data_IF_751711229565
#
_entry.id   IF_751711229565
#
_cell.length_a   1.000
_cell.length_b   1.000
_cell.length_c   1.000
_cell.angle_alpha   90.00
_cell.angle_beta   90.00
_cell.angle_gamma   90.00
#
_symmetry.space_group_name_H-M   'P 1'
#
loop_
_entity.id
_entity.type
_entity.pdbx_description
1 polymer ?
#
# COMPACT_ATOMS: atom_id res chain seq x y z
N UNK A 1 -53.23 43.76 64.72
CA UNK A 1 -53.14 44.52 66.54
C UNK A 1 -52.47 43.22 67.23
N UNK A 2 -51.57 43.41 67.54
CA UNK A 2 -49.88 44.18 67.16
C UNK A 2 -48.92 42.95 68.43
N UNK A 3 -47.71 43.24 68.12
CA UNK A 3 -46.44 43.49 68.17
C UNK A 3 -45.56 42.75 68.96
N UNK A 4 -44.42 42.75 67.96
CA UNK A 4 -43.27 42.97 69.05
C UNK A 4 -42.64 42.37 69.72
N UNK A 5 -41.43 41.62 69.55
CA UNK A 5 -39.94 42.44 69.40
C UNK A 5 -38.87 41.29 69.74
N UNK A 6 -37.74 41.83 68.63
CA UNK A 6 -36.73 42.32 69.19
C UNK A 6 -35.36 41.30 69.98
N UNK A 7 -34.56 40.78 68.98
CA UNK A 7 -33.13 41.00 69.69
C UNK A 7 -31.97 40.29 70.72
N UNK A 8 -31.11 40.14 70.15
CA UNK A 8 -29.86 40.32 69.54
C UNK A 8 -29.29 38.75 69.60
N UNK A 9 -28.31 38.76 68.61
CA UNK A 9 -26.63 38.13 68.32
C UNK A 9 -26.00 37.78 69.19
N UNK A 10 -25.68 36.95 69.11
CA UNK A 10 -24.31 36.66 69.26
C UNK A 10 -23.29 35.39 67.76
N UNK A 11 -22.44 36.15 67.41
CA UNK A 11 -21.23 35.45 66.31
C UNK A 11 -20.47 34.73 66.78
N UNK A 12 -20.23 33.76 66.41
CA UNK A 12 -18.45 33.42 65.97
C UNK A 12 -18.48 31.84 66.26
N UNK A 13 -18.13 31.25 64.68
CA UNK A 13 -17.20 30.08 65.20
C UNK A 13 -17.64 28.97 64.59
N UNK A 14 -17.74 28.58 63.46
CA UNK A 14 -17.71 27.57 63.04
C UNK A 14 -17.51 26.85 60.88
N UNK A 15 -16.61 27.55 60.78
CA UNK A 15 -16.02 27.70 59.86
C UNK A 15 -14.47 27.05 59.78
N UNK A 16 -14.29 25.71 59.58
CA UNK A 16 -13.72 24.85 59.16
C UNK A 16 -13.89 23.21 59.32
N UNK A 17 -14.06 22.81 58.43
CA UNK A 17 -14.12 21.23 58.23
C UNK A 17 -15.03 20.96 57.12
N UNK A 18 -15.21 21.45 55.93
CA UNK A 18 -15.75 20.94 54.66
C UNK A 18 -15.01 21.14 53.10
N UNK A 19 -13.72 21.40 53.13
CA UNK A 19 -13.17 21.30 52.13
C UNK A 19 -12.15 20.30 51.66
N UNK A 20 -11.93 19.38 52.30
CA UNK A 20 -11.05 18.13 52.19
C UNK A 20 -11.57 16.87 51.18
N UNK A 21 -12.45 16.47 51.01
CA UNK A 21 -13.18 15.42 50.46
C UNK A 21 -13.39 15.54 49.03
N UNK A 22 -13.40 17.04 48.19
CA UNK A 22 -13.88 17.56 46.80
C UNK A 22 -12.32 17.26 45.91
N UNK A 23 -11.69 16.54 46.46
CA UNK A 23 -10.45 16.93 45.12
C UNK A 23 -9.67 15.72 45.31
N UNK A 24 -10.34 14.67 45.26
CA UNK A 24 -9.55 12.93 44.88
C UNK A 24 -10.45 12.36 43.91
N UNK A 25 -11.73 12.95 42.88
CA UNK A 25 -12.05 12.32 42.29
C UNK A 25 -11.90 13.04 41.08
N UNK A 26 -11.13 14.10 40.50
CA UNK A 26 -10.74 14.08 39.47
C UNK A 26 -9.43 13.91 38.53
N UNK A 27 -8.93 12.89 38.85
CA UNK A 27 -7.98 12.23 39.06
C UNK A 27 -7.80 10.85 37.86
N UNK A 28 -8.81 10.95 36.89
CA UNK A 28 -8.85 9.67 36.07
C UNK A 28 -9.59 9.48 34.24
N UNK A 29 -10.26 10.55 34.31
CA UNK A 29 -10.25 10.61 32.37
C UNK A 29 -9.38 11.65 32.08
N UNK A 30 -8.30 11.61 32.30
CA UNK A 30 -7.35 12.03 31.25
C UNK A 30 -7.52 10.93 30.23
N UNK A 31 -8.17 11.19 29.20
CA UNK A 31 -7.97 10.88 27.86
C UNK A 31 -7.18 10.06 27.62
N UNK A 32 -6.65 9.09 27.35
CA UNK A 32 -5.53 7.80 26.67
C UNK A 32 -6.03 9.11 25.23
N UNK A 33 -5.23 9.93 24.95
CA UNK A 33 -4.66 10.24 23.80
C UNK A 33 -3.94 9.26 23.38
N UNK A 34 -5.07 8.43 22.22
CA UNK A 34 -4.63 7.88 21.41
C UNK A 34 -3.19 8.06 20.88
N UNK A 35 -2.26 7.77 21.22
CA UNK A 35 -0.83 8.04 20.28
C UNK A 35 -1.37 7.77 18.80
N UNK A 36 -1.18 8.74 18.05
CA UNK A 36 -0.89 8.13 16.32
C UNK A 36 -0.24 6.71 16.41
N UNK A 37 -0.82 5.67 15.84
CA UNK A 37 -0.24 4.03 16.32
C UNK A 37 0.91 3.77 15.21
N UNK A 38 0.61 4.93 14.06
CA UNK A 38 2.13 5.11 13.66
C UNK A 38 3.68 5.46 14.04
N UNK A 39 3.10 5.66 15.49
CA UNK A 39 4.49 5.85 16.48
C UNK A 39 4.61 4.19 16.93
N UNK A 40 4.33 3.40 16.78
CA UNK A 40 4.87 1.72 16.74
C UNK A 40 5.59 1.98 15.58
N UNK A 41 5.95 2.22 14.57
CA UNK A 41 7.00 1.86 13.68
C UNK A 41 8.10 2.51 13.78
N UNK A 42 9.16 2.20 14.22
CA UNK A 42 10.54 2.96 14.66
C UNK A 42 10.52 3.54 14.14
N UNK A 43 11.27 4.67 13.63
CA UNK A 43 11.91 5.81 12.85
C UNK A 43 12.86 4.83 12.30
N UNK A 44 13.48 5.68 10.98
CA UNK A 44 14.13 4.33 9.71
C UNK A 44 14.66 5.46 9.04
N UNK A 45 16.02 5.04 8.59
CA UNK A 45 16.42 5.67 6.99
C UNK A 45 15.03 5.66 6.66
N UNK A 46 15.44 6.42 5.23
CA UNK A 46 13.51 6.07 4.03
C UNK A 46 13.96 5.09 3.24
N UNK A 47 12.93 4.15 3.33
CA UNK A 47 12.38 2.91 2.79
C UNK A 47 12.58 3.53 1.24
N UNK A 48 13.09 2.53 0.43
CA UNK A 48 12.52 2.98 -1.00
C UNK A 48 10.75 2.36 -1.16
N UNK A 49 10.62 2.68 -2.64
CA UNK A 49 9.48 2.53 -3.46
C UNK A 49 9.81 1.55 -4.54
N UNK A 50 8.79 0.63 -4.36
CA UNK A 50 9.16 -0.52 -5.27
C UNK A 50 7.71 -0.78 -5.95
N UNK A 51 7.97 -0.83 -7.75
CA UNK A 51 7.13 -1.08 -8.90
C UNK A 51 7.03 -2.34 -9.04
N UNK A 52 6.34 -3.78 -9.12
CA UNK A 52 7.05 -4.84 -9.77
C UNK A 52 5.97 -5.09 -10.71
N UNK A 53 6.73 -5.07 -12.46
CA UNK A 53 5.98 -5.85 -12.71
C UNK A 53 5.92 -7.35 -12.96
N UNK A 54 3.80 -7.73 -12.43
CA UNK A 54 4.20 -9.27 -11.60
C UNK A 54 3.93 -10.40 -12.79
N UNK A 55 3.22 -10.02 -13.70
CA UNK A 55 3.29 -10.83 -15.29
C UNK A 55 2.53 -12.45 -14.12
N UNK A 56 2.68 -13.69 -14.84
CA UNK A 56 2.15 -14.88 -14.29
C UNK A 56 2.41 -15.13 -12.96
N UNK A 57 1.36 -15.63 -12.16
CA UNK A 57 1.47 -15.82 -11.21
C UNK A 57 2.51 -17.19 -10.91
N UNK A 58 2.42 -17.60 -12.11
CA UNK A 58 3.65 -18.97 -12.07
C UNK A 58 5.42 -18.16 -12.26
N UNK A 59 5.44 -17.48 -12.05
CA UNK A 59 6.76 -16.46 -11.66
C UNK A 59 7.22 -16.77 -10.29
N UNK A 60 5.90 -16.80 -9.71
CA UNK A 60 6.38 -17.38 -8.02
C UNK A 60 7.18 -18.58 -7.59
N UNK A 61 6.67 -19.83 -8.51
CA UNK A 61 7.56 -20.69 -8.63
C UNK A 61 8.44 -21.50 -9.52
N UNK A 62 8.07 -20.92 -10.68
CA UNK A 62 9.34 -21.09 -11.71
C UNK A 62 10.57 -20.85 -11.38
N UNK A 63 11.51 -21.50 -11.77
CA UNK A 63 13.11 -21.47 -12.11
C UNK A 63 13.13 -20.30 -13.35
N UNK A 64 13.07 -19.16 -13.43
CA UNK A 64 13.08 -18.07 -14.40
C UNK A 64 13.90 -16.92 -14.24
N UNK A 65 14.30 -16.13 -14.77
CA UNK A 65 14.60 -14.54 -15.01
C UNK A 65 14.42 -13.22 -14.14
N UNK A 66 12.73 -13.82 -14.44
CA UNK A 66 11.74 -12.71 -13.71
C UNK A 66 12.07 -13.24 -11.82
N UNK A 67 11.90 -14.48 -11.29
CA UNK A 67 11.74 -14.60 -10.17
C UNK A 67 13.08 -14.41 -9.74
N UNK A 68 14.18 -14.85 -10.68
CA UNK A 68 16.05 -14.25 -10.01
C UNK A 68 15.90 -12.81 -9.75
N UNK A 69 15.51 -12.49 -11.15
CA UNK A 69 15.80 -10.65 -10.27
C UNK A 69 14.84 -10.18 -8.99
N UNK A 70 13.82 -11.13 -8.49
CA UNK A 70 13.18 -10.76 -7.50
C UNK A 70 13.86 -11.28 -6.20
N UNK A 71 14.28 -12.38 -6.10
CA UNK A 71 15.26 -12.97 -5.27
C UNK A 71 16.94 -11.85 -4.96
N UNK A 72 16.63 -11.69 -6.28
CA UNK A 72 18.10 -10.61 -5.91
C UNK A 72 17.40 -9.06 -5.18
N UNK A 73 16.83 -8.75 -5.36
CA UNK A 73 15.86 -7.78 -4.91
C UNK A 73 15.73 -7.87 -3.34
N UNK A 74 14.94 -8.64 -3.53
CA UNK A 74 14.69 -8.82 -1.92
C UNK A 74 16.17 -9.06 -0.86
N UNK A 75 17.03 -9.49 -1.22
CA UNK A 75 18.34 -9.60 -0.77
C UNK A 75 18.73 -8.52 -0.74
N UNK A 76 19.04 -7.81 -2.21
CA UNK A 76 19.56 -6.00 -1.45
C UNK A 76 18.41 -5.48 -0.22
N UNK A 77 16.89 -5.29 -0.70
CA UNK A 77 16.18 -5.03 0.22
C UNK A 77 16.97 -5.32 1.72
N UNK A 78 16.86 -6.30 2.14
CA UNK A 78 17.59 -7.08 3.45
C UNK A 78 18.64 -6.93 3.79
N UNK A 79 19.68 -6.60 2.90
CA UNK A 79 21.00 -5.70 2.92
C UNK A 79 21.20 -4.24 3.85
N UNK A 80 20.06 -3.61 3.37
CA UNK A 80 20.31 -2.19 3.68
C UNK A 80 20.68 -1.81 5.28
N UNK A 81 21.37 -0.60 5.29
CA UNK A 81 20.94 -0.32 6.99
C UNK A 81 19.67 -0.61 7.64
N UNK A 82 18.46 -0.56 6.85
CA UNK A 82 17.46 -0.20 7.61
C UNK A 82 16.31 -1.53 6.45
N UNK A 83 16.07 -2.14 7.51
CA UNK A 83 14.96 -3.62 6.71
C UNK A 83 13.24 -3.07 6.76
N UNK A 84 12.95 -3.69 6.41
CA UNK A 84 11.14 -3.29 5.96
C UNK A 84 11.19 -3.99 7.31
N UNK A 85 10.03 -3.11 8.37
CA UNK A 85 9.35 -3.35 9.49
C UNK A 85 8.21 -3.47 8.68
N UNK A 86 7.60 -3.15 7.66
CA UNK A 86 6.03 -3.06 7.65
C UNK A 86 6.42 -2.94 5.92
N UNK A 87 5.51 -4.33 5.16
CA UNK A 87 5.44 -3.69 3.58
C UNK A 87 3.42 -3.60 3.04
N UNK A 88 3.05 -2.33 2.50
CA UNK A 88 2.11 -2.13 2.12
C UNK A 88 1.99 -2.26 0.61
N UNK A 89 1.13 -3.10 0.78
CA UNK A 89 1.12 -3.67 -1.02
C UNK A 89 0.45 -3.24 -2.06
N UNK A 90 0.10 -2.74 -3.25
CA UNK A 90 -1.61 -2.43 -3.72
C UNK A 90 -1.32 -3.25 -5.19
N UNK A 91 -2.14 -3.82 -5.17
CA UNK A 91 -2.08 -5.01 -6.32
C UNK A 91 -3.25 -4.58 -7.59
N UNK A 92 -2.90 -5.32 -8.17
CA UNK A 92 -3.81 -5.09 -9.64
C UNK A 92 -5.54 -5.50 -9.65
N UNK A 93 -5.18 -6.73 -8.39
CA UNK A 93 -6.34 -7.63 -8.23
C UNK A 93 -7.47 -7.58 -7.36
N UNK A 94 -7.13 -6.26 -6.64
CA UNK A 94 -7.93 -5.80 -5.40
C UNK A 94 -8.94 -4.67 -5.39
N UNK A 95 -9.66 -4.49 -6.18
CA UNK A 95 -10.47 -3.76 -6.41
C UNK A 95 -11.85 -3.67 -5.69
N UNK A 96 -12.39 -2.51 -4.93
CA UNK A 96 -12.95 -2.14 -4.04
C UNK A 96 -14.01 -0.84 -5.01
N UNK A 97 -15.65 -0.89 -4.45
CA UNK A 97 -16.02 0.79 -4.19
C UNK A 97 -15.56 1.39 -2.57
N UNK A 98 -14.62 2.21 -3.50
CA UNK A 98 -14.29 2.91 -2.00
C UNK A 98 -12.71 2.43 -1.81
N UNK A 99 -11.86 3.09 -1.18
CA UNK A 99 -10.27 2.54 -0.51
C UNK A 99 -10.48 1.95 0.69
N UNK A 100 -9.93 0.49 0.62
CA UNK A 100 -9.70 -0.58 1.86
C UNK A 100 -8.18 -1.01 2.09
N UNK A 101 -8.13 -1.37 3.42
CA UNK A 101 -6.77 -1.77 4.06
C UNK A 101 -7.05 -3.48 4.69
N UNK A 102 -6.19 -4.25 4.25
CA UNK A 102 -6.68 -5.59 5.36
C UNK A 102 -6.27 -5.10 6.38
N UNK A 103 -6.99 -5.31 7.48
CA UNK A 103 -7.10 -5.51 8.87
C UNK A 103 -7.09 -6.58 9.82
N UNK A 104 -6.82 -7.36 9.56
CA UNK A 104 -6.53 -9.22 10.03
C UNK A 104 -5.05 -9.70 10.44
N UNK A 105 -5.20 -10.07 11.55
CA UNK A 105 -3.72 -10.39 11.88
C UNK A 105 -3.17 -11.37 11.24
N UNK A 106 -3.46 -12.07 10.71
CA UNK A 106 -3.21 -13.63 9.84
C UNK A 106 -3.77 -13.39 8.17
N UNK A 107 -3.76 -12.36 7.42
CA UNK A 107 -4.31 -12.35 5.96
C UNK A 107 -4.17 -13.71 5.69
N UNK A 108 -5.04 -14.73 4.90
CA UNK A 108 -5.05 -15.38 3.98
C UNK A 108 -4.38 -15.29 2.97
N UNK A 109 -3.75 -16.31 2.01
CA UNK A 109 -3.46 -15.97 0.80
C UNK A 109 -4.29 -16.55 -0.26
N UNK A 110 -4.63 -15.97 -0.97
CA UNK A 110 -5.81 -15.64 -2.05
C UNK A 110 -5.19 -16.34 -3.16
N UNK A 111 -5.92 -17.33 -4.07
CA UNK A 111 -5.50 -17.32 -5.20
C UNK A 111 -6.83 -17.54 -6.34
N UNK A 112 -6.90 -16.40 -6.29
CA UNK A 112 -7.44 -15.28 -7.32
C UNK A 112 -7.41 -14.94 -8.94
N UNK A 113 -6.91 -16.88 -9.40
CA UNK A 113 -7.10 -17.19 -10.68
C UNK A 113 -7.27 -18.75 -11.06
N UNK A 114 -7.59 -18.89 -12.56
CA UNK A 114 -7.62 -20.38 -12.79
C UNK A 114 -6.81 -20.86 -13.75
N UNK A 115 -7.08 -22.07 -13.97
CA UNK A 115 -6.50 -22.75 -15.51
C UNK A 115 -5.11 -22.84 -14.61
N UNK A 116 -4.37 -22.93 -13.99
CA UNK A 116 -2.54 -23.41 -13.61
C UNK A 116 -2.82 -24.56 -12.79
N UNK A 117 -1.12 -25.07 -12.82
CA UNK A 117 -1.38 -26.05 -11.72
C UNK A 117 -1.51 -26.15 -10.58
N UNK A 118 -1.76 -27.21 -9.89
CA UNK A 118 -2.12 -27.83 -8.04
C UNK A 118 -0.94 -27.17 -7.46
N UNK A 119 0.14 -27.12 -7.93
CA UNK A 119 1.76 -26.66 -7.74
C UNK A 119 1.09 -25.27 -6.99
N UNK A 120 0.64 -24.53 -7.64
CA UNK A 120 0.64 -23.09 -7.47
C UNK A 120 -0.43 -22.63 -6.99
N UNK A 121 -1.78 -23.73 -6.78
CA UNK A 121 -2.46 -23.70 -5.66
C UNK A 121 -2.20 -23.95 -4.37
N UNK A 122 -1.36 -24.81 -4.22
CA UNK A 122 -0.84 -25.19 -2.83
C UNK A 122 0.13 -24.32 -2.05
N UNK A 123 0.41 -23.01 -3.30
CA UNK A 123 1.27 -22.44 -2.53
C UNK A 123 0.89 -21.72 -1.47
N UNK A 124 1.67 -21.22 -0.30
CA UNK A 124 0.71 -20.24 0.88
C UNK A 124 1.90 -19.56 1.00
N UNK A 125 1.75 -18.20 1.44
CA UNK A 125 2.56 -16.89 1.83
C UNK A 125 1.74 -16.15 3.04
N UNK A 126 2.34 -17.20 4.45
CA UNK A 126 1.83 -16.61 5.71
C UNK A 126 2.25 -15.63 6.58
N UNK A 127 2.49 -14.71 5.58
CA UNK A 127 2.68 -13.59 5.87
C UNK A 127 2.07 -12.44 7.51
N UNK A 128 2.51 -12.18 8.64
CA UNK A 128 1.15 -11.74 9.72
C UNK A 128 0.96 -10.61 9.16
N UNK A 129 -0.33 -9.85 9.21
CA UNK A 129 -0.88 -8.56 8.95
C UNK A 129 -0.31 -7.52 10.52
N UNK A 130 -0.73 -6.48 10.13
CA UNK A 130 -0.86 -5.38 11.08
C UNK A 130 -1.95 -4.76 11.46
N UNK A 131 -2.93 -4.82 12.11
CA UNK A 131 -4.41 -4.63 12.24
C UNK A 131 -4.07 -3.35 12.72
N UNK A 132 -3.33 -3.18 13.99
CA UNK A 132 -3.27 -2.15 15.06
C UNK A 132 -2.50 -0.74 13.36
N UNK A 133 -1.98 -0.78 13.03
CA UNK A 133 -1.13 0.00 11.71
C UNK A 133 -2.23 0.02 11.32
N UNK A 134 -2.75 -0.72 10.58
CA UNK A 134 -3.76 -0.39 9.34
C UNK A 134 -5.37 0.09 10.27
N UNK A 135 -5.76 0.74 11.31
CA UNK A 135 -6.32 1.43 11.61
C UNK A 135 -6.21 2.69 12.33
N UNK A 136 -4.51 2.69 12.21
CA UNK A 136 -3.81 4.20 12.20
C UNK A 136 -4.14 4.68 10.65
N UNK A 137 -3.49 3.91 9.69
CA UNK A 137 -3.81 4.19 8.41
C UNK A 137 -5.18 4.95 8.07
N UNK A 138 -6.14 3.95 8.23
CA UNK A 138 -7.21 4.42 8.35
C UNK A 138 -8.04 5.60 8.82
N UNK A 139 -7.47 6.08 9.93
CA UNK A 139 -7.52 7.37 10.22
C UNK A 139 -6.70 8.52 9.65
N UNK A 140 -5.56 8.14 9.51
CA UNK A 140 -4.38 9.32 8.90
C UNK A 140 -4.41 9.76 7.51
N UNK A 141 -4.73 8.83 6.61
CA UNK A 141 -4.69 8.44 5.18
C UNK A 141 -5.89 9.35 4.85
N UNK A 142 -5.54 10.26 4.14
CA UNK A 142 -6.88 11.20 3.74
C UNK A 142 -6.83 10.89 2.34
N UNK A 143 -7.88 10.19 1.98
CA UNK A 143 -8.29 9.31 0.10
C UNK A 143 -8.79 10.62 -0.33
N UNK A 144 -8.60 10.79 -1.64
CA UNK A 144 -8.91 12.00 -2.81
C UNK A 144 -10.66 11.83 -2.81
N UNK A 145 -11.52 11.36 -2.41
CA UNK A 145 -12.57 11.56 -2.99
C UNK A 145 -13.34 12.30 -0.89
N UNK A 146 -12.48 12.17 -0.52
CA UNK A 146 -13.18 12.90 0.98
C UNK A 146 -13.60 11.74 1.74
N UNK A 147 -13.50 10.29 1.11
CA UNK A 147 -13.85 9.22 2.05
C UNK A 147 -12.90 8.55 3.08
N UNK A 148 -13.12 7.62 3.69
CA UNK A 148 -12.22 7.02 5.19
C UNK A 148 -11.90 5.76 4.19
N UNK A 149 -10.45 5.53 4.30
CA UNK A 149 -9.91 4.31 4.12
C UNK A 149 -10.58 3.05 4.96
N UNK A 150 -11.65 2.25 4.32
CA UNK A 150 -12.18 1.18 5.07
C UNK A 150 -11.18 0.33 5.37
N UNK A 151 -11.48 -0.65 6.79
CA UNK A 151 -10.85 -1.65 7.11
C UNK A 151 -11.63 -2.87 6.53
N UNK A 152 -10.74 -3.96 5.96
CA UNK A 152 -11.74 -5.26 5.68
C UNK A 152 -10.49 -6.09 6.87
N UNK A 153 -11.43 -6.45 7.93
CA UNK A 153 -11.00 -7.59 8.88
C UNK A 153 -11.32 -8.71 8.29
N UNK A 154 -11.92 -9.67 7.33
CA UNK A 154 -12.28 -10.90 6.91
C UNK A 154 -12.70 -11.53 5.14
N UNK A 155 -12.55 -9.84 4.56
CA UNK A 155 -12.89 -10.80 3.49
C UNK A 155 -12.12 -10.44 2.11
N UNK A 156 -10.91 -10.04 2.27
CA UNK A 156 -9.45 -10.27 1.62
C UNK A 156 -8.49 -10.94 2.54
N UNK A 157 -7.44 -10.81 1.62
CA UNK A 157 -6.29 -11.26 2.30
C UNK A 157 -4.50 -10.68 1.21
N UNK A 158 -4.11 -11.51 0.98
CA UNK A 158 -2.73 -11.55 -0.03
C UNK A 158 -3.42 -12.44 -1.35
N UNK A 159 -3.74 -11.54 -2.32
CA UNK A 159 -3.49 -11.69 -3.62
C UNK A 159 -3.18 -12.91 -4.23
N UNK A 160 -2.92 -12.76 -5.38
CA UNK A 160 -1.86 -13.46 -6.30
C UNK A 160 -1.06 -12.02 -6.45
N UNK A 161 -1.12 -11.14 -6.88
CA UNK A 161 -0.37 -9.77 -7.32
C UNK A 161 0.71 -9.53 -6.37
N UNK A 162 0.21 -9.65 -4.89
CA UNK A 162 0.90 -9.39 -3.79
C UNK A 162 1.76 -10.95 -3.35
N UNK A 163 1.25 -12.04 -3.20
CA UNK A 163 2.15 -13.08 -2.95
C UNK A 163 3.00 -13.40 -3.57
N UNK A 164 2.56 -13.42 -5.43
CA UNK A 164 3.86 -13.61 -6.12
C UNK A 164 5.21 -13.29 -6.34
N UNK A 165 4.84 -11.70 -6.35
CA UNK A 165 6.19 -11.04 -5.83
C UNK A 165 6.82 -11.21 -4.51
N UNK A 166 5.81 -11.12 -3.46
CA UNK A 166 6.73 -11.51 -2.46
C UNK A 166 7.61 -12.76 -1.72
N UNK A 167 6.64 -13.40 -2.49
CA UNK A 167 7.27 -14.70 -1.88
C UNK A 167 8.62 -14.79 -2.13
N UNK A 168 9.46 -14.85 -3.68
CA UNK A 168 10.74 -14.87 -3.98
C UNK A 168 11.29 -13.90 -3.29
N UNK A 169 10.97 -12.56 -3.13
CA UNK A 169 11.50 -11.26 -2.38
C UNK A 169 11.94 -11.81 -1.18
N UNK A 170 10.65 -11.97 -0.50
CA UNK A 170 11.04 -12.35 1.46
C UNK A 170 10.23 -13.35 1.55
N UNK A 171 11.15 -14.88 1.40
CA UNK A 171 10.67 -16.14 1.80
C UNK A 171 10.33 -16.80 2.86
N UNK A 172 11.31 -15.80 3.70
CA UNK A 172 10.65 -16.28 5.58
C UNK A 172 9.19 -15.51 6.12
N UNK A 173 8.57 -14.69 4.98
CA UNK A 173 6.96 -14.14 5.33
C UNK A 173 6.61 -13.48 6.49
N UNK A 174 8.25 -13.17 7.39
CA UNK A 174 8.11 -12.85 8.93
C UNK A 174 7.90 -10.88 8.86
N UNK A 175 8.06 -10.50 7.60
CA UNK A 175 7.36 -8.91 7.51
C UNK A 175 6.17 -8.71 6.87
N UNK A 176 5.30 -8.16 8.36
CA UNK A 176 3.79 -7.54 7.97
C UNK A 176 3.80 -7.34 6.50
N UNK A 177 2.68 -7.60 6.84
CA UNK A 177 2.04 -7.03 5.09
C UNK A 177 0.86 -6.89 5.23
N UNK A 178 0.35 -5.41 4.74
CA UNK A 178 -1.19 -4.77 4.77
C UNK A 178 -1.30 -4.57 3.04
N UNK A 179 -2.45 -5.38 2.34
CA UNK A 179 -2.96 -4.56 1.37
C UNK A 179 -3.67 -3.53 1.15
N UNK A 180 -3.48 -2.60 0.15
CA UNK A 180 -4.04 -1.71 0.22
C UNK A 180 -5.39 -2.02 -1.12
N UNK A 181 -6.18 -1.78 -1.10
CA UNK A 181 -7.10 -1.77 -2.50
C UNK A 181 -7.12 -0.56 -3.27
N UNK A 182 -8.26 -0.68 -4.80
CA UNK A 182 -7.55 0.40 -5.15
C UNK A 182 -9.80 0.73 -5.65
N UNK A 183 -9.99 1.59 -6.07
CA UNK A 183 -11.40 1.49 -6.20
C UNK A 183 -11.14 2.29 -7.67
N UNK A 184 -11.61 1.34 -8.96
CA UNK A 184 -11.86 1.50 -10.38
C UNK A 184 -12.78 2.29 -10.73
N UNK A 185 -13.28 2.94 -9.72
CA UNK A 185 -14.38 3.81 -10.23
C UNK A 185 -13.65 5.52 -10.55
N UNK A 186 -12.37 5.21 -9.52
CA UNK A 186 -11.79 6.45 -9.31
C UNK A 186 -11.06 6.86 -10.68
N UNK A 187 -10.81 8.48 -10.90
CA UNK A 187 -9.99 8.92 -11.85
C UNK A 187 -8.84 8.07 -11.25
N UNK A 188 -7.79 7.99 -12.13
CA UNK A 188 -6.32 7.71 -12.17
C UNK A 188 -5.30 8.51 -11.50
N UNK A 189 -5.36 9.59 -11.64
CA UNK A 189 -4.96 10.86 -11.03
C UNK A 189 -5.15 10.16 -9.24
N UNK A 190 -6.19 9.94 -8.49
CA UNK A 190 -6.50 9.74 -7.23
C UNK A 190 -5.85 9.08 -7.04
N UNK A 191 -5.23 7.81 -7.52
CA UNK A 191 -4.69 6.70 -7.30
C UNK A 191 -3.02 7.00 -6.97
N UNK A 192 -2.77 8.03 -7.32
CA UNK A 192 -1.67 8.83 -7.66
C UNK A 192 -1.43 10.09 -6.43
N UNK A 193 -2.23 10.47 -6.10
CA UNK A 193 -2.91 11.21 -5.00
C UNK A 193 -2.79 10.45 -3.45
N UNK A 194 -3.55 8.98 -3.61
CA UNK A 194 -3.02 8.25 -2.32
C UNK A 194 -1.96 7.87 -2.41
N UNK A 195 -0.81 7.52 -3.21
CA UNK A 195 0.26 7.15 -3.03
C UNK A 195 1.11 8.71 -2.16
N UNK A 196 0.96 9.90 -2.91
CA UNK A 196 1.53 10.63 -2.16
C UNK A 196 1.26 10.50 -0.45
N UNK A 197 0.40 9.89 0.04
CA UNK A 197 0.10 9.82 1.52
C UNK A 197 0.64 9.29 1.95
N UNK A 198 1.31 8.23 1.38
CA UNK A 198 2.30 7.26 1.41
C UNK A 198 3.57 7.57 2.03
N UNK A 199 4.26 8.68 1.73
CA UNK A 199 5.61 9.00 2.14
C UNK A 199 6.24 9.41 2.98
N UNK A 200 5.41 9.61 4.46
CA UNK A 200 5.73 9.84 5.80
C UNK A 200 6.06 8.23 5.86
N UNK A 201 5.13 7.57 5.57
CA UNK A 201 5.70 5.99 6.12
C UNK A 201 6.88 5.32 5.83
N UNK A 202 7.56 6.07 4.90
CA UNK A 202 8.84 5.79 4.55
C UNK A 202 9.96 5.49 5.53
N UNK A 203 9.86 6.62 6.19
CA UNK A 203 10.74 7.05 6.98
C UNK A 203 10.51 6.30 8.49
N UNK A 204 9.24 5.60 8.39
CA UNK A 204 8.78 4.26 9.69
C UNK A 204 9.68 3.10 9.54
N UNK A 205 9.78 2.47 8.07
CA UNK A 205 10.62 1.69 8.03
C UNK A 205 9.15 0.60 7.02
N UNK A 206 8.48 1.39 6.04
CA UNK A 206 7.61 0.70 5.61
C UNK A 206 7.71 0.78 3.96
N UNK A 207 8.24 0.00 3.72
CA UNK A 207 8.14 -0.28 2.22
C UNK A 207 6.61 -0.31 1.28
N UNK A 208 7.00 0.30 0.10
CA UNK A 208 5.81 1.17 -0.40
C UNK A 208 5.82 -0.20 -1.59
N UNK A 209 5.29 -0.85 -1.72
CA UNK A 209 5.25 -1.79 -3.37
C UNK A 209 3.92 -1.72 -4.07
N UNK A 210 3.63 -1.67 -5.44
CA UNK A 210 3.02 -1.40 -6.47
C UNK A 210 3.20 -2.73 -6.95
N UNK A 211 2.15 -3.27 -7.48
CA UNK A 211 2.06 -4.94 -8.14
C UNK A 211 1.31 -4.35 -9.22
N UNK A 212 2.02 -4.48 -10.28
CA UNK A 212 0.92 -4.70 -11.33
C UNK A 212 1.56 -4.61 -13.00
N UNK A 213 1.17 -4.00 -13.71
CA UNK A 213 1.99 -4.22 -15.38
C UNK A 213 2.07 -2.99 -15.51
N UNK A 214 2.79 -2.14 -16.72
CA UNK A 214 2.89 -1.42 -17.23
C UNK A 214 2.46 -1.22 -18.42
N UNK A 215 2.43 -2.80 -19.22
CA UNK A 215 1.34 -3.08 -20.20
C UNK A 215 0.46 -4.51 -20.01
N UNK A 216 -0.42 -4.50 -20.23
CA UNK A 216 -1.19 -5.56 -19.37
C UNK A 216 -2.46 -5.91 -20.70
N UNK A 217 -2.34 -6.59 -21.74
CA UNK A 217 -3.09 -7.08 -22.58
C UNK A 217 -3.40 -8.94 -22.91
N UNK A 218 -3.96 -9.12 -21.58
CA UNK A 218 -4.00 -11.27 -21.96
C UNK A 218 -5.07 -11.41 -23.31
N UNK A 219 -5.60 -10.41 -24.08
CA UNK A 219 -6.16 -10.54 -25.72
C UNK A 219 -5.37 -10.90 -26.61
N UNK A 220 -4.01 -10.44 -26.21
CA UNK A 220 -2.66 -10.06 -27.30
C UNK A 220 -1.80 -11.48 -27.03
N UNK A 221 -1.61 -12.11 -25.85
CA UNK A 221 -1.05 -13.14 -25.44
C UNK A 221 -0.51 -13.82 -26.18
N UNK A 222 0.71 -13.84 -26.65
CA UNK A 222 1.58 -14.95 -27.67
C UNK A 222 2.76 -15.69 -26.90
N UNK A 223 2.02 -17.43 -27.02
CA UNK A 223 2.47 -18.06 -26.18
C UNK A 223 4.27 -18.41 -27.08
N UNK A 224 5.12 -18.84 -26.11
CA UNK A 224 6.78 -19.11 -26.47
C UNK A 224 7.44 -17.61 -26.77
N UNK A 225 6.25 -16.54 -27.34
CA UNK A 225 7.47 -15.03 -27.26
C UNK A 225 8.40 -14.80 -26.07
N UNK A 226 9.12 -14.67 -26.82
CA UNK A 226 10.51 -14.41 -26.06
C UNK A 226 10.61 -13.20 -25.36
N UNK A 227 11.89 -12.82 -24.67
CA UNK A 227 11.23 -11.53 -23.62
C UNK A 227 11.42 -10.15 -24.01
N UNK A 228 11.91 -10.23 -25.36
CA UNK A 228 12.58 -9.07 -25.95
C UNK A 228 11.29 -8.77 -27.21
N UNK A 229 10.19 -9.88 -26.83
CA UNK A 229 9.25 -9.70 -28.25
C UNK A 229 8.19 -9.35 -27.91
N UNK A 230 7.77 -8.37 -28.71
CA UNK A 230 6.24 -7.86 -27.66
C UNK A 230 5.56 -6.82 -29.17
N UNK A 231 4.54 -6.60 -29.14
CA UNK A 231 3.85 -5.73 -30.30
C UNK A 231 4.63 -3.93 -30.03
N UNK A 232 4.13 -3.16 -31.49
CA UNK A 232 4.68 -2.04 -31.43
C UNK A 232 4.30 -1.02 -30.44
N UNK A 233 3.08 -1.32 -30.39
CA UNK A 233 1.69 -0.44 -29.36
C UNK A 233 2.50 -0.86 -27.83
N UNK A 234 3.08 -2.06 -27.50
CA UNK A 234 3.18 -2.36 -26.44
C UNK A 234 4.57 -1.79 -26.13
N UNK A 235 5.41 -2.00 -26.72
CA UNK A 235 6.81 -0.78 -27.15
C UNK A 235 6.91 0.35 -26.63
N UNK A 236 5.85 1.08 -27.78
CA UNK A 236 5.56 2.25 -27.60
C UNK A 236 5.38 3.16 -25.97
N UNK A 237 4.01 2.12 -25.44
CA UNK A 237 3.59 2.64 -24.27
C UNK A 237 4.61 2.48 -23.40
N UNK A 238 5.24 1.46 -23.09
CA UNK A 238 6.32 1.11 -22.36
C UNK A 238 7.50 1.83 -22.50
N UNK A 239 7.84 2.53 -23.40
CA UNK A 239 9.13 3.72 -23.58
C UNK A 239 8.14 4.88 -23.03
N UNK A 240 7.28 5.02 -23.53
CA UNK A 240 6.99 6.46 -23.16
C UNK A 240 6.83 6.18 -21.48
N UNK A 241 6.34 5.01 -20.83
CA UNK A 241 6.02 5.40 -19.66
C UNK A 241 7.39 5.47 -18.68
N UNK A 242 8.45 4.64 -19.28
CA UNK A 242 9.84 4.74 -18.75
C UNK A 242 10.26 6.01 -18.73
N UNK A 243 10.22 6.82 -20.23
CA UNK A 243 10.84 8.07 -20.31
C UNK A 243 10.30 8.99 -19.04
N UNK A 244 9.05 8.93 -19.05
CA UNK A 244 8.35 9.92 -18.44
C UNK A 244 9.02 9.87 -16.48
N UNK A 245 9.06 8.11 -16.33
CA UNK A 245 9.75 8.16 -15.43
C UNK A 245 11.39 8.17 -14.68
N UNK A 246 12.29 8.20 -15.88
CA UNK A 246 13.36 8.69 -16.12
C UNK A 246 13.47 10.23 -16.11
N UNK A 247 12.70 11.26 -16.14
CA UNK A 247 12.47 12.40 -16.18
C UNK A 247 11.84 12.79 -15.06
N UNK A 248 11.73 12.00 -14.23
CA UNK A 248 10.84 12.53 -13.02
C UNK A 248 9.35 13.22 -12.86
N UNK A 249 8.83 12.69 -14.35
CA UNK A 249 7.53 13.50 -14.63
C UNK A 249 6.57 12.54 -14.05
N UNK A 250 6.72 11.98 -12.87
CA UNK A 250 5.30 11.22 -12.37
C UNK A 250 4.28 11.53 -11.86
N UNK A 251 3.66 12.79 -12.13
CA UNK A 251 2.72 13.18 -11.76
C UNK A 251 1.51 12.76 -13.58
N UNK A 252 2.52 12.89 -14.27
CA UNK A 252 2.03 12.92 -15.85
C UNK A 252 1.76 11.39 -16.63
N UNK A 253 2.34 10.36 -15.46
CA UNK A 253 1.85 9.00 -15.76
C UNK A 253 0.25 8.34 -15.34
N UNK A 254 -0.75 9.35 -14.71
CA UNK A 254 -1.85 9.27 -14.66
C UNK A 254 -2.33 9.62 -15.92
N UNK A 255 -2.32 10.36 -16.94
CA UNK A 255 -2.68 11.20 -17.89
C UNK A 255 -2.54 9.67 -19.24
N UNK A 256 -1.60 8.56 -19.05
CA UNK A 256 -1.65 7.71 -19.92
C UNK A 256 -2.56 7.25 -20.64
N UNK A 257 -4.00 7.19 -21.00
CA UNK A 257 -5.28 7.78 -21.75
C UNK A 257 -4.82 8.47 -22.71
N UNK A 258 -4.34 9.62 -22.59
CA UNK A 258 -4.71 10.88 -23.44
C UNK A 258 -3.36 10.23 -24.58
N UNK A 259 -2.62 8.65 -24.65
CA UNK A 259 -2.12 7.89 -25.74
C UNK A 259 -3.11 7.10 -26.59
N UNK A 260 -4.44 7.59 -26.48
CA UNK A 260 -5.22 7.26 -27.11
C UNK A 260 -5.15 5.76 -27.60
N UNK A 261 -4.70 5.13 -28.80
CA UNK A 261 -5.53 3.87 -29.34
C UNK A 261 -4.07 2.89 -28.63
N UNK A 262 -3.11 3.73 -28.46
CA UNK A 262 -2.22 2.99 -28.45
C UNK A 262 -2.40 2.43 -26.56
N UNK A 263 -2.78 3.35 -25.43
CA UNK A 263 -2.84 2.96 -24.58
C UNK A 263 -4.23 2.18 -23.87
N UNK A 264 -5.24 2.10 -25.12
CA UNK A 264 -5.99 1.15 -25.46
C UNK A 264 -5.50 -0.14 -25.63
N UNK A 265 -4.91 -0.54 -26.45
CA UNK A 265 -4.16 -1.79 -26.79
C UNK A 265 -3.42 -1.98 -25.72
N UNK A 266 -2.93 -1.16 -25.00
CA UNK A 266 -1.71 -2.06 -23.46
C UNK A 266 -2.65 -2.07 -22.32
N UNK A 267 -4.03 -1.37 -22.18
CA UNK A 267 -4.77 -1.77 -21.45
C UNK A 267 -6.61 -1.75 -21.63
N UNK A 268 -6.79 -2.53 -22.28
CA UNK A 268 -7.91 -2.89 -22.14
C UNK A 268 -8.85 -2.55 -21.30
N UNK A 269 -8.81 -2.81 -19.65
CA UNK A 269 -8.92 -2.29 -18.85
C UNK A 269 -7.93 -2.37 -18.17
N UNK A 270 -7.58 -1.20 -17.03
CA UNK A 270 -6.59 -0.05 -16.96
C UNK A 270 -6.39 -0.41 -15.56
N UNK A 271 -6.22 -1.60 -14.46
CA UNK A 271 -6.48 -2.00 -12.95
C UNK A 271 -5.05 -2.18 -13.20
N UNK A 272 -4.07 -2.78 -14.16
CA UNK A 272 -2.84 -3.34 -14.43
C UNK A 272 -2.15 -2.32 -13.79
N UNK A 273 -2.18 -1.08 -14.37
CA UNK A 273 -1.47 -0.04 -14.23
C UNK A 273 -1.73 1.16 -13.21
N UNK A 274 -2.70 0.93 -12.60
CA UNK A 274 -3.54 1.78 -10.94
C UNK A 274 -2.31 1.64 -9.98
N UNK A 275 -1.53 0.25 -9.94
CA UNK A 275 -0.34 0.24 -9.06
C UNK A 275 0.65 0.79 -9.26
N UNK A 276 0.84 1.26 -10.43
CA UNK A 276 2.18 2.05 -10.87
C UNK A 276 2.21 3.54 -10.06
N UNK A 277 1.05 3.92 -10.33
CA UNK A 277 0.36 5.47 -9.76
C UNK A 277 0.40 5.37 -8.25
N UNK A 278 0.09 4.39 -7.76
CA UNK A 278 0.12 4.78 -6.40
C UNK A 278 1.58 4.27 -6.09
N UNK A 279 2.40 3.58 -6.16
CA UNK A 279 3.96 3.24 -6.12
C UNK A 279 4.29 4.57 -6.40
N UNK A 280 4.61 5.42 -7.37
CA UNK A 280 4.73 6.68 -8.24
C UNK A 280 4.50 8.07 -7.28
N UNK A 281 3.61 7.62 -6.93
CA UNK A 281 2.79 9.01 -5.87
C UNK A 281 3.90 8.81 -4.74
N UNK A 282 4.15 7.93 -4.09
CA UNK A 282 5.06 7.43 -3.01
C UNK A 282 6.73 8.15 -3.39
N UNK A 283 6.66 8.45 -4.33
CA UNK A 283 8.40 8.94 -4.54
C UNK A 283 8.63 10.37 -4.15
N UNK A 284 9.67 10.51 -3.77
CA UNK A 284 10.17 12.25 -3.55
C UNK A 284 10.61 12.63 -5.10
N UNK A 285 10.91 13.92 -4.96
CA UNK A 285 11.35 14.84 -6.27
C UNK A 285 12.73 14.42 -6.46
N UNK A 286 13.46 13.97 -5.25
CA UNK A 286 15.15 14.01 -5.04
C UNK A 286 15.19 12.20 -5.39
N UNK A 287 14.51 11.42 -5.90
CA UNK A 287 15.02 9.80 -5.64
C UNK A 287 14.93 9.59 -7.52
N UNK A 288 16.02 8.80 -7.60
CA UNK A 288 16.41 8.77 -9.05
C UNK A 288 15.41 6.82 -9.24
N UNK A 289 14.65 6.56 -10.34
CA UNK A 289 14.61 5.57 -10.87
C UNK A 289 15.99 4.44 -11.17
N UNK A 290 15.62 3.33 -10.57
CA UNK A 290 16.21 1.80 -11.25
C UNK A 290 15.50 0.84 -12.12
N UNK A 291 15.62 0.68 -12.77
CA UNK A 291 14.66 -0.30 -13.87
C UNK A 291 15.34 -1.90 -13.57
N UNK A 292 14.52 -2.36 -13.72
CA UNK A 292 14.98 -3.91 -13.58
C UNK A 292 14.14 -4.90 -14.25
N UNK A 293 14.10 -6.07 -14.62
CA UNK A 293 13.16 -6.99 -15.65
C UNK A 293 12.31 -6.56 -16.30
N UNK A 294 13.70 -5.55 -17.18
CA UNK A 294 12.99 -4.56 -18.71
C UNK A 294 11.96 -5.25 -19.79
N UNK A 295 11.94 -6.87 -19.92
CA UNK A 295 11.51 -7.36 -20.80
C UNK A 295 9.63 -7.58 -21.09
N UNK A 296 9.24 -8.64 -21.33
CA UNK A 296 7.71 -8.60 -21.78
C UNK A 296 7.25 -10.47 -21.25
N UNK A 297 6.43 -10.77 -21.53
CA UNK A 297 6.06 -11.44 -21.23
C UNK A 297 5.30 -11.85 -22.02
N UNK A 298 5.32 -13.31 -22.72
CA UNK A 298 4.03 -13.76 -23.34
C UNK A 298 3.66 -12.38 -24.86
N UNK A 299 4.93 -11.56 -24.79
CA UNK A 299 4.61 -10.49 -25.89
C UNK A 299 3.82 -9.11 -25.16
N UNK A 300 2.51 -9.16 -24.62
CA UNK A 300 1.76 -8.29 -24.27
C UNK A 300 1.96 -7.74 -22.62
N UNK A 301 2.55 -8.36 -21.88
CA UNK A 301 2.56 -8.16 -20.13
C UNK A 301 4.10 -7.58 -20.18
N UNK A 302 4.11 -6.37 -20.31
CA UNK A 302 5.52 -5.76 -19.41
C UNK A 302 5.82 -6.79 -18.33
N UNK A 303 7.46 -6.91 -18.15
CA UNK A 303 7.64 -6.67 -16.72
C UNK A 303 8.86 -6.01 -16.33
N UNK A 304 8.59 -4.72 -16.84
CA UNK A 304 9.55 -3.76 -16.56
C UNK A 304 9.16 -3.06 -14.62
N UNK A 305 9.92 -3.29 -13.91
CA UNK A 305 9.96 -2.83 -12.84
C UNK A 305 11.06 -2.29 -12.08
N UNK A 306 10.59 -1.30 -11.05
CA UNK A 306 11.42 0.30 -10.46
C UNK A 306 11.45 0.16 -9.25
N UNK A 307 12.65 0.50 -8.94
CA UNK A 307 12.62 0.51 -7.88
C UNK A 307 13.47 2.75 -7.45
N UNK A 308 13.09 2.87 -6.82
CA UNK A 308 13.30 4.37 -6.29
C UNK A 308 14.08 4.42 -4.87
N UNK A 309 14.90 5.43 -4.60
CA UNK A 309 15.33 5.00 -3.54
C UNK A 309 16.59 4.39 -2.56
#
# INVERSE_FOLDING_TARGET
>A
MPQHNNFPMHRRSALATLAAFSALFRSSLAGAATQPLLQSLKPSPRMPVLFVGHGSPMNAIEDNAWRRSWQAMGKELMARQAKPQLIVCTSAHWLTQGWQVTAMAQPQTIHDFGGFPQELHDVQYPAPGAPAIARSLAQEIKVPSGDRLALDTSQWGLDHGTWSVLKPMFPKADIPVLQLSMDYSRPPAEHFALGQQLHALRNRGVLVVGSGNIVHNLRATRNGAGPNETYDWGREFDTVVQDQIKKGQLDQLHKFQSLGAVAQQAHPSHEHYLPLLVAAGAVRPDEMPRFFNTGFQSASISMRSVLWG
#
